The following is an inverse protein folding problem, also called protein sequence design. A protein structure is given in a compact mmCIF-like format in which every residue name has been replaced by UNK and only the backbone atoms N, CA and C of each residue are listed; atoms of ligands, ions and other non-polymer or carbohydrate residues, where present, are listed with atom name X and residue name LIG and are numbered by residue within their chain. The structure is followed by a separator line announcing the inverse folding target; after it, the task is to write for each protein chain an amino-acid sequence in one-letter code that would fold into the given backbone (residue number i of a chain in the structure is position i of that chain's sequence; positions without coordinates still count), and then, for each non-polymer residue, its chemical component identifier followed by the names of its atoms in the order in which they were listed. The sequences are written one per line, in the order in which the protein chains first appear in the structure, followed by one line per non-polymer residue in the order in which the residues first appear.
data_IF_336655261889
#
_entry.id   IF_336655261889
#
_cell.length_a   1.000
_cell.length_b   1.000
_cell.length_c   1.000
_cell.angle_alpha   90.00
_cell.angle_beta   90.00
_cell.angle_gamma   90.00
#
_symmetry.space_group_name_H-M   'P 1'
#
loop_
_entity.id
_entity.type
_entity.pdbx_description
1 polymer ?
#
# COMPACT_ATOMS: atom_id res chain seq x y z
N UNK A 1 -30.07 -18.73 -34.65
CA UNK A 1 -28.10 -17.96 -35.49
C UNK A 1 -27.54 -17.40 -34.28
N UNK A 2 -28.49 -17.21 -32.92
CA UNK A 2 -28.13 -15.60 -32.77
C UNK A 2 -27.59 -16.10 -30.87
N UNK A 3 -27.01 -16.64 -30.15
CA UNK A 3 -26.00 -17.19 -29.56
C UNK A 3 -24.62 -17.31 -29.07
N UNK A 4 -24.10 -16.91 -30.16
CA UNK A 4 -22.64 -16.76 -30.26
C UNK A 4 -21.86 -15.46 -30.31
N UNK A 5 -22.65 -14.75 -30.28
CA UNK A 5 -21.79 -13.04 -30.00
C UNK A 5 -21.71 -12.43 -28.65
N UNK A 6 -22.60 -12.97 -27.65
CA UNK A 6 -22.87 -12.55 -26.66
C UNK A 6 -21.93 -13.40 -25.87
N UNK A 7 -21.22 -14.25 -25.36
CA UNK A 7 -19.75 -15.06 -25.19
C UNK A 7 -18.98 -14.37 -25.48
N UNK A 8 -18.32 -13.41 -26.46
CA UNK A 8 -17.18 -13.40 -26.58
C UNK A 8 -16.92 -11.46 -25.75
N UNK A 9 -18.27 -10.85 -25.73
CA UNK A 9 -18.14 -9.73 -25.23
C UNK A 9 -18.14 -9.75 -23.32
N UNK A 10 -17.95 -10.75 -23.18
CA UNK A 10 -18.15 -11.46 -21.03
C UNK A 10 -16.81 -11.48 -21.09
N UNK A 11 -16.10 -12.70 -21.84
CA UNK A 11 -14.29 -12.97 -22.11
C UNK A 11 -13.67 -11.61 -21.77
N UNK A 12 -13.95 -10.52 -22.52
CA UNK A 12 -12.90 -9.61 -23.10
C UNK A 12 -12.73 -8.28 -22.20
N UNK A 13 -14.02 -8.65 -20.70
CA UNK A 13 -13.54 -8.17 -20.13
C UNK A 13 -13.22 -8.37 -18.53
N UNK A 14 -12.56 -9.55 -18.53
CA UNK A 14 -12.26 -10.20 -17.38
C UNK A 14 -10.32 -10.01 -17.30
N UNK A 15 -10.25 -9.81 -18.39
CA UNK A 15 -8.29 -9.89 -19.26
C UNK A 15 -7.75 -8.76 -18.02
N UNK A 16 -8.65 -7.80 -17.45
CA UNK A 16 -8.19 -6.46 -17.10
C UNK A 16 -8.07 -5.83 -16.21
N UNK A 17 -8.24 -7.14 -14.77
CA UNK A 17 -8.23 -6.69 -13.47
C UNK A 17 -7.48 -7.12 -12.87
N UNK A 18 -6.06 -7.60 -13.42
CA UNK A 18 -4.83 -7.81 -12.99
C UNK A 18 -3.77 -6.59 -12.62
N UNK A 19 -4.47 -5.54 -12.47
CA UNK A 19 -3.45 -4.38 -12.04
C UNK A 19 -2.85 -4.46 -11.29
N UNK A 20 -1.44 -4.65 -10.96
CA UNK A 20 -0.05 -4.93 -10.80
C UNK A 20 -0.11 -3.42 -10.13
N UNK A 21 0.44 -2.73 -9.07
CA UNK A 21 1.25 -1.72 -9.04
C UNK A 21 2.34 -1.38 -10.07
N UNK A 22 2.30 -0.21 -10.98
CA UNK A 22 3.13 -0.08 -11.75
C UNK A 22 4.21 0.11 -10.89
N UNK A 23 5.28 -1.07 -12.01
CA UNK A 23 6.55 -1.22 -11.78
C UNK A 23 7.36 0.21 -12.64
N UNK A 24 7.35 1.08 -11.53
CA UNK A 24 8.25 2.36 -11.79
C UNK A 24 9.86 1.61 -11.61
N UNK A 25 10.62 2.03 -12.97
CA UNK A 25 11.98 1.85 -13.07
C UNK A 25 12.76 3.14 -12.11
N UNK A 26 13.00 2.81 -10.90
CA UNK A 26 13.57 3.71 -9.82
C UNK A 26 15.27 3.31 -10.39
N UNK A 27 16.26 5.15 -11.55
CA UNK A 27 17.20 4.91 -11.78
C UNK A 27 17.51 5.51 -10.54
N UNK A 28 18.84 4.67 -9.28
CA UNK A 28 19.35 4.70 -8.83
C UNK A 28 20.97 5.11 -9.53
N UNK A 29 20.98 6.57 -9.19
CA UNK A 29 22.70 6.90 -8.77
C UNK A 29 22.29 7.36 -7.26
N UNK A 30 23.83 6.42 -6.98
CA UNK A 30 24.64 6.73 -5.92
C UNK A 30 25.33 7.87 -5.60
N UNK A 31 24.25 9.04 -4.56
CA UNK A 31 25.16 10.05 -3.67
C UNK A 31 26.12 9.83 -2.67
N UNK A 32 27.10 9.85 -2.85
CA UNK A 32 27.93 9.99 -1.93
C UNK A 32 28.23 10.73 -0.57
N UNK A 33 27.26 10.38 0.58
CA UNK A 33 27.30 11.43 1.49
C UNK A 33 28.54 11.54 2.39
N UNK A 34 29.11 12.49 2.85
CA UNK A 34 30.39 12.43 3.65
C UNK A 34 29.61 12.59 4.94
N UNK A 35 30.66 11.83 5.87
CA UNK A 35 30.47 12.22 7.12
C UNK A 35 31.24 12.67 8.29
N UNK A 36 29.65 13.41 8.46
CA UNK A 36 30.11 14.34 9.59
C UNK A 36 30.14 13.41 10.94
N UNK A 37 31.19 14.04 12.01
CA UNK A 37 31.41 13.19 13.22
C UNK A 37 30.43 14.04 14.62
N UNK A 38 28.52 13.49 14.81
CA UNK A 38 28.18 14.04 15.83
C UNK A 38 28.99 13.35 17.29
N UNK A 39 29.04 14.18 17.99
CA UNK A 39 29.88 14.14 19.68
C UNK A 39 28.87 13.55 20.45
N UNK A 40 28.92 12.53 21.04
CA UNK A 40 27.99 11.77 22.32
C UNK A 40 27.98 13.24 23.42
N UNK A 41 26.37 13.03 23.93
CA UNK A 41 26.22 13.60 25.76
C UNK A 41 26.55 12.48 26.81
N UNK A 42 27.00 12.97 27.71
CA UNK A 42 27.20 12.22 28.57
C UNK A 42 26.02 12.00 29.72
N UNK A 43 25.80 10.92 30.35
CA UNK A 43 25.11 10.15 31.31
C UNK A 43 24.73 11.26 32.08
N UNK A 44 23.49 11.70 32.54
CA UNK A 44 22.74 11.90 34.10
C UNK A 44 22.24 11.17 34.47
N UNK A 45 22.17 10.79 35.98
CA UNK A 45 22.05 9.94 37.05
C UNK A 45 20.49 10.10 37.32
N UNK A 46 19.30 9.80 37.12
CA UNK A 46 18.34 9.97 37.94
C UNK A 46 17.78 8.66 38.94
N UNK A 47 17.33 9.14 39.86
CA UNK A 47 16.39 7.99 41.12
C UNK A 47 15.29 7.12 40.52
N UNK A 48 15.91 5.96 41.51
CA UNK A 48 14.70 4.74 41.26
C UNK A 48 14.03 5.54 42.55
N UNK A 49 12.24 5.55 42.42
CA UNK A 49 11.15 5.46 42.97
C UNK A 49 11.11 4.38 43.10
N UNK A 50 10.43 3.24 44.00
CA UNK A 50 9.67 1.89 43.85
C UNK A 50 8.45 2.54 43.76
N UNK A 51 7.07 1.59 43.59
CA UNK A 51 6.05 1.71 43.94
C UNK A 51 5.49 0.55 44.27
N UNK A 52 4.77 0.22 44.92
CA UNK A 52 4.27 -1.35 45.88
C UNK A 52 3.24 -2.11 45.18
N UNK A 53 2.92 -3.44 44.93
CA UNK A 53 1.87 -3.95 44.21
C UNK A 53 0.76 -3.97 45.15
N UNK A 54 -0.23 -3.53 44.65
CA UNK A 54 -1.35 -4.31 45.16
C UNK A 54 -2.39 -4.89 44.57
N UNK A 55 -2.45 -5.92 44.96
CA UNK A 55 -3.84 -6.72 44.52
C UNK A 55 -4.85 -6.85 43.11
N UNK A 56 -4.99 -7.64 42.05
CA UNK A 56 -5.87 -8.38 41.28
C UNK A 56 -6.82 -8.04 42.06
N UNK A 57 -8.25 -7.76 41.03
CA UNK A 57 -9.91 -8.07 41.36
C UNK A 57 -10.31 -8.27 40.03
N UNK A 58 -10.45 -9.20 39.65
CA UNK A 58 -10.75 -9.68 38.12
C UNK A 58 -12.78 -9.26 38.08
N UNK A 59 -12.71 -8.22 37.13
CA UNK A 59 -13.59 -7.35 36.83
C UNK A 59 -13.99 -8.03 35.82
N UNK A 60 -15.02 -8.81 35.37
CA UNK A 60 -15.49 -9.53 33.64
C UNK A 60 -15.74 -8.04 33.26
N UNK A 61 -15.12 -7.40 32.50
CA UNK A 61 -15.26 -6.20 31.49
C UNK A 61 -16.67 -7.12 30.02
N UNK A 62 -17.78 -6.79 30.40
CA UNK A 62 -18.63 -7.11 29.27
C UNK A 62 -17.64 -6.23 28.07
N UNK A 63 -17.57 -7.30 26.84
CA UNK A 63 -17.56 -6.90 25.37
C UNK A 63 -18.70 -6.02 25.07
N UNK A 64 -18.45 -4.64 25.07
CA UNK A 64 -19.14 -3.56 24.41
C UNK A 64 -18.77 -4.05 22.88
N UNK A 65 -20.25 -4.23 22.68
CA UNK A 65 -19.98 -4.15 20.76
C UNK A 65 -19.72 -2.81 20.10
N UNK A 66 -18.46 -3.22 19.45
CA UNK A 66 -17.49 -2.37 18.75
C UNK A 66 -18.67 -1.71 17.23
N UNK A 67 -18.45 -0.14 17.82
CA UNK A 67 -19.08 0.59 17.15
C UNK A 67 -18.53 -0.02 15.36
N UNK A 68 -19.65 -0.04 14.11
CA UNK A 68 -19.18 -0.32 12.98
C UNK A 68 -19.08 0.66 12.58
N UNK A 69 -18.46 1.59 12.67
CA UNK A 69 -17.73 2.69 11.84
C UNK A 69 -16.16 3.20 12.06
N UNK A 70 -15.53 3.07 11.12
CA UNK A 70 -14.17 3.42 11.11
C UNK A 70 -14.12 4.95 11.66
N UNK A 71 -13.61 5.43 12.46
CA UNK A 71 -13.27 7.55 12.23
C UNK A 71 -13.05 7.99 11.42
N UNK A 72 -12.41 7.14 10.09
CA UNK A 72 -12.38 8.09 8.72
C UNK A 72 -13.14 7.56 7.65
N UNK A 73 -13.07 8.33 6.92
CA UNK A 73 -13.98 8.14 5.53
C UNK A 73 -13.32 7.09 4.87
N UNK A 74 -13.74 6.07 4.23
CA UNK A 74 -13.35 5.10 2.95
C UNK A 74 -13.59 5.15 1.99
N UNK A 75 -12.83 5.32 0.91
CA UNK A 75 -13.02 5.27 -0.65
C UNK A 75 -13.73 4.01 -1.46
N UNK A 76 -13.43 3.18 -0.43
CA UNK A 76 -14.73 1.91 -0.54
C UNK A 76 -15.94 2.21 -0.60
N UNK A 77 -16.34 3.01 -0.15
CA UNK A 77 -18.15 3.69 0.07
C UNK A 77 -18.53 4.16 -1.18
N UNK A 78 -19.24 3.77 -1.32
CA UNK A 78 -19.65 4.61 -2.88
C UNK A 78 -20.33 5.86 -2.65
N UNK A 79 -20.35 6.45 -1.89
CA UNK A 79 -20.93 7.99 -1.57
C UNK A 79 -19.05 8.99 -1.37
N UNK A 80 -18.65 8.22 -0.67
CA UNK A 80 -17.10 8.57 -0.48
C UNK A 80 -16.58 9.19 -1.56
N UNK A 81 -16.88 8.28 -2.77
CA UNK A 81 -16.19 8.04 -4.34
C UNK A 81 -16.84 9.38 -5.12
N UNK A 82 -18.06 9.20 -4.88
CA UNK A 82 -19.15 10.21 -5.92
C UNK A 82 -19.00 11.49 -5.16
N UNK A 83 -18.94 11.83 -3.82
CA UNK A 83 -18.66 13.43 -3.16
C UNK A 83 -17.04 13.61 -3.75
N UNK A 84 -16.52 12.38 -3.56
CA UNK A 84 -14.75 12.96 -4.31
C UNK A 84 -15.05 13.47 -5.37
N UNK A 85 -15.51 12.49 -6.79
CA UNK A 85 -15.15 12.79 -7.79
C UNK A 85 -16.23 14.29 -8.27
N UNK A 86 -16.86 14.52 -7.38
CA UNK A 86 -17.87 16.11 -7.37
C UNK A 86 -17.35 16.87 -7.42
N UNK A 87 -16.27 16.68 -6.09
CA UNK A 87 -15.60 18.05 -5.59
C UNK A 87 -14.22 18.36 -6.16
N UNK A 88 -13.75 17.24 -7.00
CA UNK A 88 -12.32 17.21 -7.62
C UNK A 88 -12.99 18.05 -8.86
N UNK A 89 -14.44 17.86 -9.37
CA UNK A 89 -14.38 18.54 -10.85
C UNK A 89 -14.84 19.67 -10.56
N UNK A 90 -15.34 20.05 -9.32
CA UNK A 90 -15.72 21.93 -9.09
C UNK A 90 -14.34 22.52 -8.75
N UNK A 91 -13.55 21.65 -7.85
CA UNK A 91 -12.45 22.47 -7.34
C UNK A 91 -11.28 22.94 -8.23
N UNK A 92 -11.30 21.90 -9.68
CA UNK A 92 -10.21 21.66 -10.42
C UNK A 92 -10.75 21.53 -11.82
N UNK A 93 -10.97 22.48 -12.63
CA UNK A 93 -11.82 22.07 -13.77
C UNK A 93 -10.70 21.35 -14.73
N UNK A 94 -9.81 21.71 -14.69
CA UNK A 94 -8.71 20.97 -15.70
C UNK A 94 -8.71 19.22 -15.12
N UNK A 95 -8.15 18.89 -13.99
CA UNK A 95 -8.68 17.64 -13.73
C UNK A 95 -10.39 17.24 -14.00
N UNK A 96 -11.37 17.43 -13.85
CA UNK A 96 -12.96 17.35 -14.01
C UNK A 96 -12.49 16.75 -15.51
N UNK A 97 -12.35 17.70 -16.78
CA UNK A 97 -12.08 17.38 -17.66
C UNK A 97 -11.47 16.21 -18.19
N UNK A 98 -10.23 15.67 -17.24
CA UNK A 98 -9.51 14.62 -17.42
C UNK A 98 -10.61 13.27 -17.03
N UNK A 99 -11.35 13.80 -15.49
CA UNK A 99 -11.78 12.73 -15.20
C UNK A 99 -13.06 12.03 -16.26
N UNK A 100 -13.76 13.20 -16.76
CA UNK A 100 -14.84 12.54 -17.23
C UNK A 100 -14.44 11.75 -18.53
N UNK A 101 -13.19 12.00 -19.32
CA UNK A 101 -12.87 11.38 -20.33
C UNK A 101 -11.75 10.21 -20.22
N UNK A 102 -12.27 10.21 -19.00
CA UNK A 102 -11.16 8.84 -18.22
C UNK A 102 -12.17 7.71 -18.29
N UNK A 103 -12.30 6.76 -19.05
CA UNK A 103 -13.22 5.92 -18.92
C UNK A 103 -13.15 4.53 -17.89
N UNK A 104 -11.77 4.47 -16.96
CA UNK A 104 -11.56 3.41 -16.34
C UNK A 104 -11.94 4.28 -14.93
N UNK A 105 -12.61 2.90 -14.21
CA UNK A 105 -12.90 3.54 -12.67
C UNK A 105 -11.91 3.49 -11.78
N UNK A 106 -11.99 4.22 -10.77
CA UNK A 106 -10.85 4.72 -9.72
C UNK A 106 -10.96 3.09 -9.00
N UNK A 107 -9.83 2.49 -9.15
CA UNK A 107 -9.81 1.07 -8.27
C UNK A 107 -9.44 1.58 -7.07
N UNK A 108 -9.42 2.15 -6.31
CA UNK A 108 -9.19 2.87 -4.78
C UNK A 108 -10.86 2.49 -4.48
N UNK A 109 -12.14 3.00 -5.12
CA UNK A 109 -13.43 2.06 -4.67
C UNK A 109 -13.67 0.74 -5.03
N UNK A 110 -12.69 -0.08 -5.16
CA UNK A 110 -13.06 -1.69 -5.25
C UNK A 110 -12.44 -2.02 -3.70
N UNK A 111 -13.38 -2.41 -3.16
CA UNK A 111 -13.18 -3.53 -2.52
C UNK A 111 -12.46 -4.90 -2.39
N UNK A 112 -11.34 -5.01 -1.88
CA UNK A 112 -10.63 -6.04 -1.73
C UNK A 112 -10.54 -6.56 -0.40
N UNK A 113 -11.53 -6.05 0.45
CA UNK A 113 -11.36 -6.79 1.73
C UNK A 113 -12.52 -7.77 1.89
N UNK A 114 -13.40 -8.30 0.50
CA UNK A 114 -13.89 -9.74 0.94
C UNK A 114 -13.25 -10.66 1.11
N UNK A 115 -12.52 -10.80 1.01
CA UNK A 115 -11.44 -12.15 0.86
C UNK A 115 -9.88 -12.08 1.84
N UNK A 116 -9.78 -11.83 3.13
CA UNK A 116 -9.24 -11.98 3.81
C UNK A 116 -7.80 -10.85 4.14
N UNK A 117 -7.82 -10.25 3.33
CA UNK A 117 -6.79 -9.58 3.24
C UNK A 117 -6.00 -8.34 4.04
N UNK A 118 -5.44 -9.04 5.04
CA UNK A 118 -5.07 -8.18 6.22
C UNK A 118 -3.83 -7.21 5.85
N UNK A 119 -4.24 -5.87 6.79
CA UNK A 119 -2.80 -5.23 6.94
C UNK A 119 -1.70 -5.89 7.09
N UNK A 120 -1.31 -6.85 7.35
CA UNK A 120 -0.09 -8.22 7.81
C UNK A 120 0.24 -8.84 6.28
N UNK A 121 -0.36 -9.32 5.84
CA UNK A 121 -0.52 -9.41 4.11
C UNK A 121 -0.42 -8.64 3.37
N UNK A 122 -0.79 -7.06 3.10
CA UNK A 122 -0.59 -6.29 2.45
C UNK A 122 0.68 -5.51 2.45
N UNK A 123 1.29 -5.26 3.30
CA UNK A 123 2.60 -5.02 4.31
C UNK A 123 3.46 -6.08 3.58
N UNK A 124 3.34 -7.69 3.68
CA UNK A 124 3.87 -8.38 3.12
C UNK A 124 4.63 -8.38 2.15
N UNK A 125 3.10 -8.18 1.36
CA UNK A 125 3.26 -8.55 -0.43
C UNK A 125 4.25 -7.16 -1.07
N UNK A 126 4.10 -6.08 -0.27
CA UNK A 126 4.19 -4.71 -0.35
C UNK A 126 5.78 -5.01 -0.73
N UNK A 127 6.50 -5.53 0.20
CA UNK A 127 8.06 -5.92 0.82
C UNK A 127 8.17 -6.89 -0.19
N UNK A 128 7.61 -7.78 -0.81
CA UNK A 128 7.74 -9.20 -1.51
C UNK A 128 8.19 -8.33 -3.09
N UNK A 129 7.12 -7.29 -3.01
CA UNK A 129 7.40 -6.90 -4.39
C UNK A 129 8.41 -5.53 -4.63
N UNK A 130 8.94 -5.24 -3.62
CA UNK A 130 9.91 -3.54 -3.82
C UNK A 130 10.85 -4.15 -5.06
N UNK A 131 11.52 -3.04 -5.47
CA UNK A 131 12.27 -3.21 -6.76
C UNK A 131 12.47 -4.14 -7.53
N UNK A 132 11.39 -4.64 -7.98
CA UNK A 132 11.21 -6.41 -8.61
C UNK A 132 10.32 -5.48 -9.89
N UNK A 133 10.45 -6.29 -11.39
CA UNK A 133 9.35 -6.40 -12.02
C UNK A 133 7.96 -7.04 -11.51
N UNK A 134 6.73 -6.69 -11.97
CA UNK A 134 5.58 -7.37 -11.89
C UNK A 134 5.22 -8.78 -11.74
N UNK A 135 5.85 -8.90 -12.88
CA UNK A 135 6.28 -10.85 -13.11
C UNK A 135 7.24 -11.55 -12.30
N UNK A 136 8.60 -11.05 -11.94
CA UNK A 136 9.53 -12.08 -11.04
C UNK A 136 9.30 -11.20 -9.65
N UNK A 137 8.56 -10.56 -8.93
CA UNK A 137 7.68 -10.52 -8.10
C UNK A 137 6.88 -10.98 -7.29
N UNK A 138 5.38 -11.74 -8.76
CA UNK A 138 4.36 -12.52 -8.27
C UNK A 138 5.23 -14.35 -8.37
N UNK A 139 6.58 -14.19 -9.43
CA UNK A 139 6.74 -15.41 -9.03
C UNK A 139 7.49 -16.12 -7.93
N UNK A 140 8.58 -14.83 -6.88
CA UNK A 140 8.74 -15.32 -5.26
C UNK A 140 7.32 -15.41 -4.84
N UNK A 141 6.52 -14.52 -4.83
CA UNK A 141 5.36 -14.76 -3.88
C UNK A 141 4.34 -16.02 -4.22
N UNK A 142 4.38 -16.53 -5.25
CA UNK A 142 4.02 -17.68 -5.43
C UNK A 142 4.73 -19.00 -4.97
N UNK A 143 5.88 -18.97 -4.99
CA UNK A 143 7.35 -19.73 -4.35
C UNK A 143 6.49 -19.59 -2.76
N UNK A 144 6.89 -18.58 -2.62
CA UNK A 144 6.46 -18.21 -0.61
C UNK A 144 5.34 -18.75 -0.24
N UNK A 145 4.21 -18.56 -1.15
CA UNK A 145 2.77 -19.11 -1.06
C UNK A 145 2.63 -20.17 -1.45
N UNK A 146 3.47 -21.45 -2.12
CA UNK A 146 3.67 -22.79 -2.12
C UNK A 146 4.44 -23.53 -0.88
N UNK A 147 5.49 -22.51 -0.56
CA UNK A 147 6.04 -23.03 0.48
C UNK A 147 5.20 -23.19 1.98
N UNK A 148 4.79 -22.12 2.16
CA UNK A 148 4.30 -21.77 3.57
C UNK A 148 2.93 -21.38 3.49
N UNK A 149 2.34 -21.22 2.77
CA UNK A 149 0.88 -20.62 2.29
C UNK A 149 0.33 -22.16 2.24
N UNK A 150 -1.84 -22.32 2.38
CA UNK A 150 -2.02 -23.55 2.25
C UNK A 150 -3.09 -22.71 1.00
N UNK A 151 -3.13 -23.31 -0.16
CA UNK A 151 -4.40 -23.65 -0.85
C UNK A 151 -5.60 -22.94 0.23
N UNK A 152 -6.89 -22.77 -0.88
CA UNK A 152 -7.83 -22.29 0.28
C UNK A 152 -8.72 -24.13 -0.57
N UNK A 153 -8.21 -24.51 -1.95
CA UNK A 153 -8.94 -25.24 -2.62
C UNK A 153 -7.62 -26.03 -3.14
N UNK A 154 -7.66 -27.12 -3.38
CA UNK A 154 -6.42 -28.04 -3.30
C UNK A 154 -7.16 -29.06 -4.92
N UNK A 155 -7.81 -28.65 -5.41
CA UNK A 155 -8.34 -29.34 -6.77
C UNK A 155 -7.38 -27.74 -7.92
N UNK A 156 -7.63 -26.63 -7.25
CA UNK A 156 -6.76 -26.11 -8.15
C UNK A 156 -5.34 -25.89 -8.25
N UNK A 157 -4.87 -27.03 -7.53
CA UNK A 157 -3.12 -26.99 -7.66
C UNK A 157 -2.30 -27.06 -8.77
N UNK A 158 -3.15 -27.84 -9.77
CA UNK A 158 -2.73 -28.29 -11.20
C UNK A 158 -2.85 -26.61 -11.62
N UNK A 159 -3.65 -25.85 -12.00
CA UNK A 159 -4.28 -24.81 -12.67
C UNK A 159 -3.25 -23.79 -12.21
N UNK A 160 -2.57 -23.66 -11.18
CA UNK A 160 -1.47 -23.01 -11.00
C UNK A 160 -0.76 -22.01 -11.75
N UNK A 161 -0.63 -20.70 -12.26
CA UNK A 161 0.78 -20.37 -13.40
C UNK A 161 1.98 -20.65 -12.41
N UNK A 162 2.65 -21.53 -13.39
CA UNK A 162 4.31 -21.80 -13.31
C UNK A 162 4.89 -20.47 -12.99
N UNK A 163 5.05 -19.34 -13.19
CA UNK A 163 5.68 -18.23 -13.68
C UNK A 163 5.01 -16.85 -12.22
N UNK A 164 4.04 -17.71 -11.87
CA UNK A 164 3.06 -16.55 -11.24
C UNK A 164 2.54 -15.09 -11.89
N UNK A 165 2.48 -15.20 -13.14
CA UNK A 165 1.46 -14.84 -13.94
C UNK A 165 0.01 -14.95 -13.80
N UNK A 166 -1.01 -13.91 -13.37
CA UNK A 166 -2.18 -13.28 -12.82
C UNK A 166 -2.72 -14.72 -11.33
N UNK A 167 -1.07 -14.39 -10.75
CA UNK A 167 -1.65 -15.36 -9.72
C UNK A 167 -2.79 -14.38 -8.51
N UNK A 168 -3.64 -15.17 -8.39
CA UNK A 168 -4.48 -14.75 -7.61
C UNK A 168 -4.13 -14.68 -6.00
N UNK A 169 -3.58 -13.84 -5.02
CA UNK A 169 -2.92 -14.63 -4.13
C UNK A 169 -4.56 -14.85 -2.94
N UNK A 170 -5.65 -14.71 -3.10
CA UNK A 170 -6.94 -14.50 -2.45
C UNK A 170 -7.20 -16.33 -2.78
N UNK A 171 -6.39 -17.66 -4.07
CA UNK A 171 -6.72 -19.11 -3.51
C UNK A 171 -6.06 -19.47 -2.54
N UNK A 172 -4.56 -18.79 -1.54
CA UNK A 172 -4.10 -19.25 -0.97
C UNK A 172 -4.92 -18.32 0.39
N UNK A 173 -4.56 -19.24 2.01
CA UNK A 173 -4.25 -18.71 2.83
C UNK A 173 -2.93 -18.33 3.47
N UNK A 174 -2.63 -17.02 3.27
CA UNK A 174 -1.24 -16.65 3.41
C UNK A 174 -0.66 -17.41 4.77
N UNK A 175 0.49 -17.28 4.99
CA UNK A 175 1.10 -18.00 6.57
C UNK A 175 0.78 -16.82 7.49
N UNK A 176 0.50 -17.33 8.83
CA UNK A 176 0.72 -16.19 10.00
C UNK A 176 1.76 -15.13 9.80
N UNK A 177 1.38 -14.36 10.80
CA UNK A 177 2.54 -13.70 11.35
C UNK A 177 3.61 -14.52 12.07
N UNK A 178 3.31 -15.30 13.18
CA UNK A 178 3.63 -16.24 14.39
C UNK A 178 4.67 -17.24 12.89
N UNK A 179 4.15 -17.79 12.54
CA UNK A 179 4.98 -18.61 11.22
C UNK A 179 5.88 -17.78 10.26
N UNK A 180 5.71 -17.04 10.00
CA UNK A 180 6.53 -16.45 9.20
C UNK A 180 7.90 -15.88 10.20
N UNK A 181 7.45 -15.32 11.29
CA UNK A 181 8.50 -15.09 12.36
C UNK A 181 9.31 -15.98 12.93
N UNK A 182 8.76 -17.07 12.79
CA UNK A 182 9.69 -18.21 12.63
C UNK A 182 10.32 -18.95 11.55
N UNK A 183 10.32 -18.20 10.31
CA UNK A 183 10.78 -19.38 9.70
C UNK A 183 12.12 -18.90 9.66
N UNK A 184 13.26 -19.59 9.02
CA UNK A 184 14.40 -19.62 8.85
C UNK A 184 14.82 -18.00 7.98
N UNK A 185 16.15 -17.34 8.09
CA UNK A 185 16.18 -16.03 7.24
C UNK A 185 16.81 -17.17 5.71
N UNK A 186 17.69 -17.92 5.83
CA UNK A 186 18.10 -19.19 5.03
C UNK A 186 16.84 -19.75 3.88
N UNK A 187 15.97 -19.93 4.55
CA UNK A 187 14.30 -20.82 4.22
C UNK A 187 13.96 -19.73 3.07
N UNK A 188 13.89 -18.29 3.53
CA UNK A 188 12.94 -17.24 2.90
C UNK A 188 14.16 -16.76 1.72
N UNK A 189 15.60 -17.18 1.64
CA UNK A 189 16.31 -16.79 0.53
C UNK A 189 15.91 -17.98 -0.47
N UNK A 190 16.10 -19.27 -0.02
CA UNK A 190 15.51 -20.31 -1.14
C UNK A 190 13.99 -20.00 -1.89
N UNK A 191 13.04 -19.34 -1.56
CA UNK A 191 11.94 -19.17 -2.42
C UNK A 191 12.52 -17.76 -3.29
N UNK A 192 13.44 -16.58 -3.42
CA UNK A 192 13.76 -16.15 -3.97
C UNK A 192 13.99 -14.68 -3.30
N UNK A 193 13.83 -14.31 -2.22
CA UNK A 193 13.61 -13.12 -1.40
C UNK A 193 15.19 -13.02 -1.12
N UNK A 194 15.57 -11.91 -1.42
CA UNK A 194 17.31 -11.43 -1.15
C UNK A 194 17.42 -10.82 0.61
N UNK A 195 18.35 -11.44 1.52
CA UNK A 195 18.48 -10.99 2.64
C UNK A 195 17.68 -10.19 3.12
N UNK A 196 17.65 -8.69 2.92
CA UNK A 196 17.54 -7.31 3.18
C UNK A 196 15.47 -7.64 3.38
N UNK A 197 15.18 -7.94 2.67
CA UNK A 197 13.54 -8.50 2.05
C UNK A 197 13.08 -9.63 3.08
N UNK A 198 14.12 -10.60 2.79
CA UNK A 198 13.55 -11.95 4.43
C UNK A 198 13.88 -10.91 5.41
N UNK A 199 14.72 -10.26 5.87
CA UNK A 199 14.55 -9.68 7.49
C UNK A 199 13.80 -8.56 7.82
N UNK A 200 13.24 -7.68 6.51
CA UNK A 200 11.67 -6.87 6.64
C UNK A 200 10.55 -7.56 6.75
N UNK A 201 10.55 -8.79 6.05
CA UNK A 201 9.40 -9.65 6.38
C UNK A 201 9.16 -9.78 7.16
N UNK A 202 10.20 -11.16 8.14
CA UNK A 202 9.92 -11.35 9.89
C UNK A 202 10.42 -10.14 10.68
N UNK A 203 10.39 -9.00 10.38
CA UNK A 203 9.82 -7.54 10.89
C UNK A 203 8.80 -7.17 10.79
N UNK A 204 8.11 -7.24 9.71
CA UNK A 204 6.54 -7.16 9.82
C UNK A 204 5.92 -7.98 10.87
N UNK A 205 6.21 -9.18 10.54
CA UNK A 205 5.48 -10.58 10.99
C UNK A 205 5.80 -10.53 12.26
N UNK A 206 6.83 -10.31 13.29
CA UNK A 206 6.76 -9.74 14.43
C UNK A 206 5.95 -8.64 15.10
N UNK A 207 6.12 -7.45 14.16
CA UNK A 207 5.08 -6.57 14.82
C UNK A 207 3.36 -6.83 14.71
N UNK A 208 2.99 -7.66 14.04
CA UNK A 208 1.86 -8.25 14.30
C UNK A 208 1.32 -9.24 15.54
N UNK A 209 2.44 -10.41 15.51
CA UNK A 209 2.54 -11.14 16.08
C UNK A 209 2.65 -10.70 18.10
N UNK A 210 3.51 -9.47 17.86
CA UNK A 210 3.48 -9.46 19.25
C UNK A 210 2.26 -8.30 19.35
N UNK A 211 1.28 -7.53 18.63
CA UNK A 211 0.34 -7.07 19.23
C UNK A 211 0.87 -5.69 19.03
N UNK A 212 2.18 -5.25 18.51
CA UNK A 212 2.63 -3.80 18.23
C UNK A 212 1.56 -3.28 16.83
N UNK A 213 1.31 -4.01 15.96
CA UNK A 213 0.79 -3.37 15.08
C UNK A 213 -0.59 -4.24 15.17
N UNK A 214 -1.58 -3.51 14.48
CA UNK A 214 -2.87 -4.72 14.39
C UNK A 214 -3.65 -4.11 13.29
N UNK A 215 -4.65 -4.59 12.54
CA UNK A 215 -5.76 -4.16 11.59
C UNK A 215 -6.55 -2.79 12.33
N UNK A 216 -7.41 -3.32 12.98
CA UNK A 216 -8.09 -2.09 14.27
C UNK A 216 -7.15 -1.12 15.33
N UNK A 217 -5.98 -1.46 15.63
CA UNK A 217 -5.03 -0.43 15.83
C UNK A 217 -4.43 0.35 14.43
N UNK A 218 -4.08 0.40 13.11
CA UNK A 218 -4.06 1.09 11.88
C UNK A 218 -5.25 1.71 11.71
N UNK A 219 -6.80 1.01 11.18
CA UNK A 219 -7.99 1.77 11.26
C UNK A 219 -8.00 2.59 11.74
N UNK A 220 -7.83 2.51 13.29
CA UNK A 220 -8.07 3.93 14.07
C UNK A 220 -7.20 4.86 14.39
N UNK A 221 -5.39 5.01 13.66
CA UNK A 221 -4.60 5.60 13.87
C UNK A 221 -5.16 6.87 12.78
N UNK A 222 -4.49 8.02 12.80
CA UNK A 222 -4.41 9.16 11.84
C UNK A 222 -3.64 8.37 10.71
N UNK A 223 -3.76 9.39 9.28
CA UNK A 223 -2.68 9.18 8.57
C UNK A 223 -1.21 9.23 8.78
N UNK A 224 -0.75 10.47 9.53
CA UNK A 224 0.25 10.58 10.13
C UNK A 224 0.65 9.21 11.04
N UNK A 225 -0.01 8.94 11.65
CA UNK A 225 0.44 8.17 12.86
C UNK A 225 0.46 6.67 12.44
N UNK A 226 -0.42 6.47 11.29
CA UNK A 226 -0.03 5.30 10.52
C UNK A 226 1.40 5.10 9.53
N UNK A 227 1.72 6.43 8.78
CA UNK A 227 2.69 6.53 8.04
C UNK A 227 3.72 6.36 9.06
N UNK A 228 4.08 7.03 10.51
CA UNK A 228 5.34 7.27 11.42
C UNK A 228 5.22 5.59 11.57
N UNK A 229 4.38 4.84 11.74
CA UNK A 229 4.04 3.34 12.51
C UNK A 229 4.51 2.44 11.56
N UNK A 230 4.24 2.53 10.32
CA UNK A 230 5.22 1.94 8.95
C UNK A 230 6.18 2.29 9.03
N UNK A 231 6.83 3.42 9.11
CA UNK A 231 7.92 4.06 8.62
C UNK A 231 9.22 3.89 9.51
N UNK A 232 8.77 3.45 10.50
CA UNK A 232 9.35 2.91 11.77
C UNK A 232 9.87 1.40 11.96
N UNK A 233 9.33 0.51 10.63
CA UNK A 233 9.92 -0.59 10.04
C UNK A 233 10.80 -1.17 9.08
N UNK A 234 11.87 -1.47 9.25
CA UNK A 234 13.12 -1.43 8.44
C UNK A 234 12.64 -1.82 6.92
N UNK A 235 13.06 -1.52 6.06
CA UNK A 235 12.68 -1.74 4.52
C UNK A 235 10.90 -1.15 4.19
N UNK A 236 9.96 -0.29 5.35
CA UNK A 236 8.77 0.58 4.94
C UNK A 236 9.47 2.09 4.48
N UNK A 237 9.41 2.59 3.57
CA UNK A 237 9.42 4.06 3.10
C UNK A 237 8.37 4.69 3.10
N UNK A 238 8.43 6.17 3.24
CA UNK A 238 7.21 6.86 3.25
C UNK A 238 6.30 6.64 2.14
N UNK A 239 7.25 6.39 0.90
CA UNK A 239 5.87 6.11 -0.34
C UNK A 239 5.16 4.72 -0.13
N UNK A 240 6.00 3.60 0.61
CA UNK A 240 5.50 2.39 0.55
C UNK A 240 4.12 2.63 1.58
N UNK A 241 4.32 3.62 2.80
CA UNK A 241 3.23 3.78 3.96
C UNK A 241 2.06 4.66 3.14
N UNK A 242 2.33 5.57 1.93
CA UNK A 242 1.58 6.86 1.59
C UNK A 242 0.67 5.30 0.47
N UNK A 243 0.92 4.09 0.11
CA UNK A 243 1.03 3.35 -1.02
C UNK A 243 0.12 2.40 -0.03
N UNK A 244 0.35 1.92 1.07
CA UNK A 244 -0.52 1.14 2.24
C UNK A 244 -1.95 1.77 2.88
N UNK A 245 -1.94 2.99 2.77
CA UNK A 245 -3.24 4.36 3.51
C UNK A 245 -3.80 4.59 2.27
N UNK A 246 -3.24 4.48 0.80
CA UNK A 246 -4.25 4.98 -0.33
C UNK A 246 -4.88 3.42 -0.68
N UNK A 247 -4.45 2.21 -0.75
CA UNK A 247 -4.79 0.94 -1.39
C UNK A 247 -5.07 -0.29 -0.55
N UNK A 248 -4.77 -0.01 0.83
CA UNK A 248 -5.63 -0.79 1.57
C UNK A 248 -6.25 -0.21 2.93
N UNK A 249 -5.92 0.95 3.15
CA UNK A 249 -6.99 1.98 4.45
C UNK A 249 -7.65 2.58 3.46
N UNK A 250 -7.44 2.51 2.47
CA UNK A 250 -8.33 3.19 1.56
C UNK A 250 -8.63 4.88 2.18
N UNK A 251 -7.64 5.54 2.34
CA UNK A 251 -7.61 6.98 3.05
C UNK A 251 -7.87 7.74 1.87
N UNK A 252 -9.11 8.91 2.31
CA UNK A 252 -9.26 9.83 1.26
C UNK A 252 -8.27 11.06 0.67
N UNK A 253 -7.12 11.15 1.99
CA UNK A 253 -6.27 12.26 1.49
C UNK A 253 -4.76 12.09 1.85
N UNK A 254 -4.52 11.35 0.43
CA UNK A 254 -2.89 11.12 0.58
C UNK A 254 -2.58 11.23 -0.57
N UNK A 255 -1.18 12.23 -0.79
CA UNK A 255 -0.54 12.67 -1.78
C UNK A 255 0.73 12.17 -1.73
N UNK A 256 1.19 11.14 -2.32
CA UNK A 256 2.65 10.64 -2.09
C UNK A 256 3.26 11.36 -3.04
N UNK A 257 4.30 12.16 -2.75
CA UNK A 257 5.54 13.72 -3.02
C UNK A 257 6.46 12.87 -3.46
N UNK A 258 6.63 11.96 -3.15
CA UNK A 258 8.02 11.00 -3.53
C UNK A 258 7.27 10.31 -4.46
N UNK A 259 6.64 10.28 -4.87
CA UNK A 259 6.11 9.22 -6.35
C UNK A 259 6.41 10.13 -7.91
N UNK A 260 7.90 9.67 -8.63
CA UNK A 260 7.85 11.07 -9.67
C UNK A 260 6.88 10.78 -10.88
N UNK A 261 5.85 9.71 -10.90
CA UNK A 261 5.08 9.70 -11.85
C UNK A 261 3.80 11.06 -11.69
N UNK A 262 3.82 10.76 -9.98
CA UNK A 262 2.45 11.84 -9.74
C UNK A 262 3.22 13.22 -9.72
N UNK A 263 4.62 13.62 -9.56
CA UNK A 263 5.57 14.76 -9.42
C UNK A 263 5.37 15.48 -10.85
N UNK A 264 5.58 14.72 -11.78
CA UNK A 264 5.57 14.81 -13.26
C UNK A 264 4.46 15.44 -13.99
N UNK A 265 3.21 14.28 -13.59
CA UNK A 265 1.96 14.33 -13.72
C UNK A 265 1.52 16.01 -13.17
N UNK A 266 1.39 16.43 -12.07
CA UNK A 266 1.10 17.66 -11.02
C UNK A 266 2.18 18.47 -12.41
N UNK A 267 3.20 18.67 -12.24
CA UNK A 267 4.27 19.59 -13.22
C UNK A 267 3.31 19.68 -14.08
N UNK A 268 2.89 18.77 -15.14
CA UNK A 268 2.10 18.73 -16.08
C UNK A 268 1.27 19.83 -15.91
N UNK A 269 0.31 19.29 -15.61
CA UNK A 269 -1.27 19.62 -14.50
C UNK A 269 -1.40 20.89 -14.26
N UNK A 270 -0.26 21.87 -13.76
CA UNK A 270 -0.51 22.93 -13.39
C UNK A 270 0.63 23.92 -14.03
N UNK A 271 1.15 23.29 -14.93
CA UNK A 271 2.17 24.16 -15.71
C UNK A 271 2.89 24.27 -15.14
N UNK A 272 3.85 23.70 -14.17
CA UNK A 272 5.49 23.93 -13.66
C UNK A 272 6.41 23.46 -14.50
N UNK A 273 7.74 23.92 -14.57
CA UNK A 273 8.50 22.71 -14.76
C UNK A 273 8.86 22.20 -14.48
N UNK A 274 8.98 20.81 -15.23
CA UNK A 274 9.66 19.14 -14.41
C UNK A 274 10.85 19.28 -14.99
N UNK A 275 12.11 19.56 -13.57
CA UNK A 275 13.72 19.28 -14.33
C UNK A 275 14.64 19.67 -13.29
N UNK A 276 15.58 20.25 -13.47
CA UNK A 276 16.09 20.94 -12.30
C UNK A 276 15.26 21.76 -11.31
N UNK A 277 14.65 22.29 -11.56
CA UNK A 277 13.23 23.17 -10.55
C UNK A 277 12.36 22.37 -10.34
N UNK A 278 12.58 21.10 -10.02
CA UNK A 278 11.34 20.37 -9.85
C UNK A 278 10.75 20.91 -8.31
N UNK A 279 9.46 20.78 -8.32
CA UNK A 279 8.77 21.33 -6.88
C UNK A 279 8.99 20.31 -6.03
N UNK A 280 9.28 20.93 -4.65
CA UNK A 280 9.80 20.14 -3.62
C UNK A 280 8.68 19.57 -3.17
N UNK A 281 8.49 18.95 -1.77
CA UNK A 281 7.34 18.48 -0.92
C UNK A 281 6.08 19.24 -0.79
N UNK A 282 6.77 20.78 0.22
CA UNK A 282 6.04 21.65 0.21
C UNK A 282 4.92 22.34 -0.71
N UNK A 283 6.08 22.48 -2.03
CA UNK A 283 5.41 23.02 -3.20
C UNK A 283 4.10 21.70 -3.75
N UNK A 284 4.47 20.68 -3.90
CA UNK A 284 3.74 19.30 -4.30
C UNK A 284 2.68 19.61 -3.35
N UNK A 285 2.54 20.13 -1.65
CA UNK A 285 1.55 20.02 -0.72
C UNK A 285 0.84 21.37 -1.25
N UNK A 286 1.50 22.04 -1.59
CA UNK A 286 0.41 23.68 -1.70
C UNK A 286 -0.48 23.40 -3.04
N UNK A 287 0.38 22.73 -4.41
CA UNK A 287 -0.50 22.98 -5.34
C UNK A 287 -1.94 21.62 -5.12
N UNK A 288 -1.49 20.84 -4.60
CA UNK A 288 -2.54 19.76 -4.17
C UNK A 288 -3.14 20.12 -3.26
N UNK A 289 -3.60 21.26 -2.55
CA UNK A 289 -4.45 22.27 -1.77
C UNK A 289 -5.79 21.96 -2.20
N UNK A 290 -6.04 22.42 -3.22
CA UNK A 290 -6.94 22.00 -3.87
C UNK A 290 -8.06 21.00 -4.01
N UNK A 291 -7.52 19.81 -4.24
CA UNK A 291 -7.54 18.62 -3.84
C UNK A 291 -8.43 17.95 -2.64
N UNK A 292 -8.19 19.06 -1.24
CA UNK A 292 -8.39 18.09 0.09
C UNK A 292 -9.67 18.38 0.15
N UNK A 293 -10.49 17.25 0.55
CA UNK A 293 -9.83 16.19 1.34
C UNK A 293 -9.60 14.90 0.53
N UNK A 294 -9.83 14.80 -1.25
CA UNK A 294 -9.68 14.08 -1.91
C UNK A 294 -8.28 13.66 -2.84
N UNK A 295 -7.55 13.79 -2.22
CA UNK A 295 -5.98 13.78 -2.73
C UNK A 295 -5.70 12.90 -3.35
N UNK A 296 -5.92 11.66 -2.50
CA UNK A 296 -6.16 10.38 -3.02
C UNK A 296 -6.41 10.01 -4.60
N UNK A 297 -7.96 10.35 -4.47
CA UNK A 297 -8.50 10.01 -5.89
C UNK A 297 -7.60 10.82 -7.04
N UNK A 298 -7.60 12.04 -6.48
CA UNK A 298 -6.17 13.39 -7.94
C UNK A 298 -5.29 12.24 -7.82
N UNK A 299 -4.84 11.92 -7.10
CA UNK A 299 -2.88 11.00 -7.68
C UNK A 299 -3.45 10.11 -8.43
N UNK A 300 -4.93 9.07 -8.24
CA UNK A 300 -4.99 8.06 -9.26
C UNK A 300 -5.16 8.69 -10.68
N UNK A 301 -5.88 9.43 -10.25
CA UNK A 301 -5.81 10.50 -12.12
C UNK A 301 -4.47 11.12 -12.53
N UNK A 302 -3.34 11.62 -11.55
CA UNK A 302 -2.30 11.64 -12.16
C UNK A 302 -1.51 10.92 -12.34
N UNK A 303 -1.50 9.58 -11.72
CA UNK A 303 -1.09 8.48 -12.49
C UNK A 303 -1.38 7.59 -13.64
N UNK A 304 -2.56 8.28 -14.08
CA UNK A 304 -3.27 7.86 -15.75
C UNK A 304 -2.87 8.97 -16.29
N UNK A 305 -2.96 9.86 -16.00
CA UNK A 305 -2.43 11.67 -16.64
C UNK A 305 -0.66 11.04 -17.16
N UNK A 306 -0.07 10.65 -16.12
CA UNK A 306 1.49 10.32 -16.09
C UNK A 306 1.58 9.22 -17.33
N UNK A 307 0.72 8.04 -17.60
CA UNK A 307 0.33 7.62 -18.68
C UNK A 307 0.75 7.76 -19.86
N UNK A 308 -0.44 8.70 -20.36
CA UNK A 308 -1.05 9.50 -21.33
C UNK A 308 0.48 10.37 -21.84
N UNK A 309 1.13 10.91 -20.94
CA UNK A 309 2.24 12.01 -21.26
C UNK A 309 3.32 11.14 -21.55
N UNK A 310 3.72 10.09 -21.10
CA UNK A 310 5.07 9.43 -21.48
C UNK A 310 4.68 8.22 -23.05
N UNK A 311 3.41 8.42 -23.84
CA UNK A 311 3.27 7.63 -24.68
C UNK A 311 3.61 8.91 -26.09
N UNK A 312 3.64 10.01 -25.68
CA UNK A 312 3.93 11.21 -26.66
C UNK A 312 4.90 11.94 -26.70
N UNK A 313 5.93 11.31 -25.95
CA UNK A 313 7.19 11.66 -25.86
C UNK A 313 8.05 10.37 -26.41
#
# INVERSE_FOLDING_TARGET
MTTRRSARLVAKTAETTAAALPALKVATKASKVTKERIRKPKAGKSDVVAISSTASTSTTVAVAAVPSSFPFPSLSTPQVMEDALRHLKSADPRLGKFIDKTAEQCVLSLDRDQDGHTSYISLSQSIIYQQLAGKAAAAILLRFLKQYGRLKDESKAELLPVDGANLDSGDFVFPTPEQVAAIDTEELKNVGLGQRKAEYLKEVARKFNDGTLSDEKLARMSDSEVAAALVAIRGIGPWTADMFLMFHLKRTNILPTLDLAVRKAMCHHFGVPFGKKTPTHEHMVEMGQIWEPYRSVATWYMWKLSGTITQKS
#
